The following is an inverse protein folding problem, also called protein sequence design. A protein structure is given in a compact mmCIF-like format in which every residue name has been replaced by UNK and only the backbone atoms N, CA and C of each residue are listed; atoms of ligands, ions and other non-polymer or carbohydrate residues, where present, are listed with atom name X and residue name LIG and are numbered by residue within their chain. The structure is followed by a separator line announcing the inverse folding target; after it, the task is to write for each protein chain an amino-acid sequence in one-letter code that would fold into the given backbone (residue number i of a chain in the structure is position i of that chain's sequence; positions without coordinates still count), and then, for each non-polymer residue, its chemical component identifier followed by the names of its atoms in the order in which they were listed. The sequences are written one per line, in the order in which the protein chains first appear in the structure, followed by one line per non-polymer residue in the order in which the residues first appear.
data_IF_027535657890
#
_entry.id   IF_027535657890
#
_cell.length_a   1.000
_cell.length_b   1.000
_cell.length_c   1.000
_cell.angle_alpha   90.00
_cell.angle_beta   90.00
_cell.angle_gamma   90.00
#
_symmetry.space_group_name_H-M   'P 1'
#
loop_
_entity.id
_entity.type
_entity.pdbx_description
1 polymer ?
#
# COMPACT_ATOMS: atom_id res chain seq x y z
N UNK A 1 -5.61 -12.05 6.88
CA UNK A 1 -5.23 -11.23 5.93
C UNK A 1 -4.40 -11.76 4.43
N UNK A 2 -3.43 -12.86 4.46
CA UNK A 2 -2.70 -13.09 3.73
C UNK A 2 -3.46 -13.63 2.10
N UNK A 3 -4.40 -14.82 2.40
CA UNK A 3 -5.55 -14.67 1.45
C UNK A 3 -5.94 -13.88 0.50
N UNK A 4 -6.73 -12.96 1.38
CA UNK A 4 -7.39 -11.50 0.79
C UNK A 4 -6.51 -10.69 0.26
N UNK A 5 -5.33 -10.30 0.42
CA UNK A 5 -5.04 -9.45 -0.02
C UNK A 5 -4.05 -10.38 -1.48
N UNK A 6 -3.63 -11.56 -1.19
CA UNK A 6 -3.42 -11.67 -2.32
C UNK A 6 -4.39 -12.12 -3.65
N UNK A 7 -5.61 -12.32 -3.31
CA UNK A 7 -6.45 -12.30 -4.29
C UNK A 7 -6.28 -10.65 -4.81
N UNK A 8 -6.00 -9.72 -3.92
CA UNK A 8 -6.30 -8.22 -4.72
C UNK A 8 -5.09 -8.18 -5.21
N UNK A 9 -4.34 -9.14 -5.86
CA UNK A 9 -2.59 -8.48 -5.64
C UNK A 9 -2.03 -7.49 -5.33
N UNK A 10 -1.71 -7.49 -3.95
CA UNK A 10 -1.74 -6.69 -2.92
C UNK A 10 -0.65 -7.09 -1.61
N UNK A 11 -0.33 -8.58 -2.24
CA UNK A 11 0.02 -8.76 -0.82
C UNK A 11 2.10 -8.24 -0.62
N UNK A 12 2.20 -8.73 -1.63
CA UNK A 12 3.53 -8.37 -2.37
C UNK A 12 4.25 -6.63 -1.62
N UNK A 13 3.69 -5.98 -2.05
CA UNK A 13 3.56 -4.03 -1.16
C UNK A 13 3.32 -4.43 0.24
N UNK A 14 2.69 -5.27 0.98
CA UNK A 14 2.28 -5.28 2.41
C UNK A 14 3.43 -5.91 2.89
N UNK A 15 4.40 -7.16 2.38
CA UNK A 15 5.58 -7.89 2.31
C UNK A 15 6.60 -6.88 2.58
N UNK A 16 7.17 -6.93 1.17
CA UNK A 16 8.18 -6.15 0.92
C UNK A 16 7.99 -4.51 1.32
N UNK A 17 7.11 -4.02 1.53
CA UNK A 17 6.95 -3.08 1.48
C UNK A 17 7.05 -1.89 0.03
N UNK A 18 7.01 -0.41 -0.39
CA UNK A 18 7.47 0.63 -1.34
C UNK A 18 7.57 1.36 -1.49
N UNK A 19 8.47 1.78 -2.42
CA UNK A 19 9.33 3.48 -2.07
C UNK A 19 9.13 4.00 -2.81
N UNK A 20 8.40 5.57 -2.33
CA UNK A 20 7.73 6.53 -3.21
C UNK A 20 9.14 6.96 -3.90
N UNK A 21 8.90 7.29 -5.00
CA UNK A 21 10.10 7.96 -5.69
C UNK A 21 10.36 9.35 -5.23
N UNK A 22 11.68 10.05 -4.97
CA UNK A 22 11.76 11.65 -5.33
C UNK A 22 10.97 12.42 -6.26
N UNK A 23 10.41 13.22 -5.47
CA UNK A 23 9.43 14.26 -6.44
C UNK A 23 10.43 14.75 -7.58
N UNK A 24 11.85 14.91 -7.47
CA UNK A 24 12.49 16.09 -8.68
C UNK A 24 13.23 14.75 -9.59
N UNK A 25 12.36 13.66 -9.39
CA UNK A 25 13.19 12.64 -11.04
C UNK A 25 12.41 12.70 -11.69
N UNK A 26 12.92 13.14 -13.05
CA UNK A 26 11.89 13.07 -14.04
C UNK A 26 11.68 11.46 -14.83
N UNK A 27 10.70 11.18 -14.69
CA UNK A 27 9.62 10.16 -15.30
C UNK A 27 9.48 10.51 -16.55
N UNK A 28 9.49 9.12 -16.99
CA UNK A 28 9.03 9.31 -18.59
C UNK A 28 7.43 8.32 -18.19
N UNK A 29 6.74 8.57 -19.64
CA UNK A 29 5.76 8.27 -19.65
C UNK A 29 4.96 6.81 -18.84
N UNK A 30 6.08 5.74 -18.94
CA UNK A 30 5.86 4.41 -19.00
C UNK A 30 5.90 4.39 -17.19
N UNK A 31 6.82 5.08 -16.80
CA UNK A 31 7.73 5.12 -15.01
C UNK A 31 6.41 6.05 -14.80
N UNK A 32 5.55 7.21 -15.08
CA UNK A 32 4.82 7.58 -14.36
C UNK A 32 2.77 6.39 -13.85
N UNK A 33 2.96 5.58 -15.12
CA UNK A 33 1.84 5.09 -15.31
C UNK A 33 2.37 3.78 -14.58
N UNK A 34 3.53 3.35 -14.51
CA UNK A 34 3.96 2.16 -13.37
C UNK A 34 3.74 2.99 -11.64
N UNK A 35 4.27 3.87 -11.86
CA UNK A 35 4.54 4.75 -10.56
C UNK A 35 2.69 4.82 -9.90
N UNK A 36 1.82 5.31 -10.16
CA UNK A 36 0.70 5.68 -10.72
C UNK A 36 -0.09 4.31 -10.25
N UNK A 37 -0.17 3.01 -10.99
CA UNK A 37 -0.18 1.60 -10.60
C UNK A 37 -0.27 1.42 -9.49
N UNK A 38 1.04 1.27 -8.57
CA UNK A 38 1.89 1.05 -7.27
C UNK A 38 1.05 1.67 -6.36
N UNK A 39 0.82 3.21 -6.42
CA UNK A 39 0.66 4.18 -5.99
C UNK A 39 -1.18 3.52 -4.98
N UNK A 40 -2.08 3.22 -6.59
CA UNK A 40 -3.21 2.39 -6.28
C UNK A 40 -3.31 1.24 -5.78
N UNK A 41 -2.52 0.32 -5.74
CA UNK A 41 -2.18 -0.78 -4.95
C UNK A 41 -1.66 -0.82 -3.08
N UNK A 42 -0.86 0.20 -2.83
CA UNK A 42 -0.50 0.60 -1.96
C UNK A 42 -1.65 0.87 -1.00
N UNK A 43 -2.60 2.09 -1.55
CA UNK A 43 -3.55 2.62 -1.08
C UNK A 43 -5.25 1.76 -0.64
N UNK A 44 -4.92 0.60 -1.60
CA UNK A 44 -5.89 -0.64 -1.83
C UNK A 44 -5.74 -1.36 -0.58
N UNK A 45 -4.09 -2.16 -0.39
CA UNK A 45 -3.72 -2.90 0.73
C UNK A 45 -3.77 -1.93 2.09
N UNK A 46 -3.87 -0.93 2.11
CA UNK A 46 -3.74 -0.52 3.24
C UNK A 46 -5.24 -0.05 3.75
N UNK A 47 -6.46 -0.03 2.78
CA UNK A 47 -7.04 0.43 2.91
C UNK A 47 -8.04 -1.46 3.31
N UNK A 48 -7.69 -2.12 2.61
CA UNK A 48 -8.09 -3.55 2.85
C UNK A 48 -7.37 -3.99 4.67
N UNK A 49 -6.63 -3.53 5.05
CA UNK A 49 -5.51 -2.81 6.60
C UNK A 49 -6.40 -3.31 7.26
N UNK A 50 -7.13 -1.44 7.04
CA UNK A 50 -8.05 -0.58 8.22
C UNK A 50 -9.54 -1.63 8.02
N UNK A 51 -9.59 -1.87 7.37
CA UNK A 51 -11.64 -3.13 7.35
C UNK A 51 -11.16 -4.02 7.42
N UNK A 52 -10.05 -4.70 7.94
CA UNK A 52 -10.05 -5.59 8.35
C UNK A 52 -9.55 -5.72 9.91
N UNK A 53 -9.80 -4.88 10.71
CA UNK A 53 -9.25 -4.02 11.68
C UNK A 53 -10.17 -4.49 12.97
N UNK A 54 -10.28 -4.60 13.99
CA UNK A 54 -10.90 -4.11 15.07
C UNK A 54 -10.84 -2.76 15.49
N UNK A 55 -12.01 -2.06 15.86
CA UNK A 55 -11.43 -0.47 16.48
C UNK A 55 -10.83 -0.49 17.49
N UNK A 56 -10.84 -1.08 17.95
CA UNK A 56 -9.63 -1.82 19.14
C UNK A 56 -8.28 -1.77 19.13
N UNK A 57 -7.83 -2.38 18.07
CA UNK A 57 -6.66 -2.36 17.52
C UNK A 57 -6.40 -0.92 16.37
N UNK A 58 -7.41 -0.47 15.62
CA UNK A 58 -7.54 0.40 14.65
C UNK A 58 -6.59 2.03 15.02
N UNK A 59 -6.86 2.26 16.30
CA UNK A 59 -5.93 2.97 17.45
C UNK A 59 -4.18 3.24 16.73
N UNK A 60 -4.18 2.02 16.55
CA UNK A 60 -2.46 1.18 16.82
C UNK A 60 -2.03 1.73 15.60
N UNK A 61 -2.55 1.67 14.26
CA UNK A 61 -1.93 1.25 13.04
C UNK A 61 -2.50 2.59 12.37
N UNK A 62 -3.34 3.47 12.73
CA UNK A 62 -4.07 4.35 12.21
C UNK A 62 -2.64 5.77 12.16
N UNK A 63 -2.05 5.40 12.44
CA UNK A 63 -1.05 6.36 12.19
C UNK A 63 -0.15 6.24 10.97
N UNK A 64 -0.15 4.42 10.26
CA UNK A 64 0.64 4.31 9.37
C UNK A 64 0.03 4.83 8.30
N UNK A 65 1.47 5.22 7.34
CA UNK A 65 1.00 6.21 6.19
C UNK A 65 1.44 4.86 5.04
N UNK A 66 2.06 3.70 5.45
CA UNK A 66 1.50 2.56 4.03
C UNK A 66 1.40 1.47 4.80
N UNK A 67 1.31 0.19 3.98
CA UNK A 67 0.29 -0.73 4.35
C UNK A 67 1.55 -1.69 4.55
N UNK A 68 2.62 -1.27 4.64
CA UNK A 68 3.77 -2.09 5.10
C UNK A 68 3.96 -1.80 6.73
N UNK A 69 3.86 -0.50 7.20
CA UNK A 69 3.78 0.32 8.07
C UNK A 69 2.25 0.04 9.20
N UNK A 70 1.35 -0.60 8.75
CA UNK A 70 -0.20 -1.09 8.85
C UNK A 70 -0.05 -2.41 9.55
#
# INVERSE_FOLDING_TARGET
MKALLGSQDVWDIVSNGYEEPESDVALNQAQQEALQNTRKKEQKALTIIHQAIDDNNFEKISGATTAHQA
#
